data_IF_711328323904
#
_entry.id   IF_711328323904
#
_cell.length_a   1.000
_cell.length_b   1.000
_cell.length_c   1.000
_cell.angle_alpha   90.00
_cell.angle_beta   90.00
_cell.angle_gamma   90.00
#
_symmetry.space_group_name_H-M   'P 1'
#
loop_
_entity.id
_entity.type
_entity.pdbx_description
1 polymer ?
#
# COMPACT_ATOMS: atom_id res chain seq x y z
N UNK A 1 -26.36 -36.36 -17.42
CA UNK A 1 -26.03 -35.26 -17.93
C UNK A 1 -25.92 -33.95 -17.25
N UNK A 2 -25.25 -34.07 -15.57
CA UNK A 2 -25.17 -32.63 -15.22
C UNK A 2 -23.69 -32.24 -14.91
N UNK A 3 -22.66 -31.77 -15.51
CA UNK A 3 -22.00 -30.89 -15.46
C UNK A 3 -21.44 -30.71 -14.12
N UNK A 4 -21.25 -31.05 -13.23
CA UNK A 4 -20.97 -30.07 -11.64
C UNK A 4 -19.61 -28.75 -12.26
N UNK A 5 -20.00 -27.85 -12.18
CA UNK A 5 -19.74 -26.59 -12.57
C UNK A 5 -18.65 -26.41 -11.36
N UNK A 6 -17.23 -26.43 -11.73
CA UNK A 6 -16.12 -26.18 -10.69
C UNK A 6 -16.40 -24.63 -10.81
N UNK A 7 -16.57 -24.05 -9.87
CA UNK A 7 -16.48 -22.68 -9.61
C UNK A 7 -14.88 -22.73 -8.98
N UNK A 8 -14.23 -22.62 -10.21
CA UNK A 8 -12.21 -22.51 -10.15
C UNK A 8 -12.68 -20.90 -9.91
N UNK A 9 -12.41 -20.86 -8.51
CA UNK A 9 -12.33 -19.47 -7.86
C UNK A 9 -10.73 -19.12 -8.54
N UNK A 10 -10.80 -18.51 -9.47
CA UNK A 10 -9.59 -18.01 -9.67
C UNK A 10 -8.85 -16.77 -9.02
N UNK A 11 -8.39 -17.14 -7.38
CA UNK A 11 -7.83 -16.14 -7.26
C UNK A 11 -6.63 -15.66 -8.09
N UNK A 12 -7.10 -14.06 -8.30
CA UNK A 12 -5.92 -13.45 -8.98
C UNK A 12 -4.67 -13.94 -8.64
N UNK A 13 -3.80 -14.38 -9.26
CA UNK A 13 -2.49 -14.58 -9.08
C UNK A 13 -2.00 -13.20 -8.86
N UNK A 14 -2.13 -12.13 -8.30
CA UNK A 14 -1.43 -10.75 -7.91
C UNK A 14 -0.26 -11.17 -7.35
N UNK A 15 0.49 -10.95 -8.12
CA UNK A 15 2.48 -11.46 -7.54
C UNK A 15 2.49 -10.85 -6.49
N UNK A 16 3.19 -11.53 -5.33
CA UNK A 16 3.33 -11.01 -4.22
C UNK A 16 4.34 -9.48 -4.25
N UNK A 17 3.63 -9.03 -4.09
CA UNK A 17 5.01 -7.79 -4.64
C UNK A 17 4.87 -7.32 -3.18
N UNK A 18 6.30 -7.51 -2.61
CA UNK A 18 6.77 -6.84 -1.53
C UNK A 18 7.91 -5.90 -1.42
N UNK A 19 7.88 -4.84 -0.83
CA UNK A 19 8.94 -3.57 -0.58
C UNK A 19 10.05 -4.31 0.67
N UNK A 20 11.30 -3.73 0.65
CA UNK A 20 11.98 -3.70 1.78
C UNK A 20 12.75 -2.38 1.84
N UNK A 21 12.55 -1.34 2.41
CA UNK A 21 13.47 0.13 2.56
C UNK A 21 14.47 -0.06 3.65
N UNK A 22 15.28 -0.13 3.64
CA UNK A 22 15.99 0.90 5.00
C UNK A 22 15.20 2.19 5.51
N UNK A 23 15.09 2.14 6.96
CA UNK A 23 14.54 3.54 7.62
C UNK A 23 15.42 4.51 7.58
N UNK A 24 15.17 5.76 7.23
CA UNK A 24 16.23 6.66 7.33
C UNK A 24 16.17 7.42 8.68
N UNK A 25 16.50 8.68 8.72
CA UNK A 25 16.15 9.43 10.26
C UNK A 25 15.12 10.28 10.56
N UNK A 26 14.13 10.54 9.04
CA UNK A 26 13.22 11.44 9.25
C UNK A 26 11.80 10.47 8.96
N UNK A 27 12.29 8.83 8.71
CA UNK A 27 11.45 7.93 8.69
C UNK A 27 10.85 7.46 10.16
N UNK A 28 11.83 8.05 11.30
CA UNK A 28 11.44 7.37 12.73
C UNK A 28 11.62 8.57 13.31
N UNK A 29 11.45 9.63 12.53
CA UNK A 29 10.87 11.08 13.66
C UNK A 29 9.59 10.84 14.43
N UNK A 30 9.11 11.75 15.08
CA UNK A 30 8.01 11.50 15.85
C UNK A 30 7.07 12.25 14.85
N UNK A 31 7.14 13.20 13.94
CA UNK A 31 6.59 14.33 13.32
C UNK A 31 6.70 13.69 11.95
N UNK A 32 7.50 12.98 11.82
CA UNK A 32 7.91 12.06 10.11
C UNK A 32 6.92 11.18 10.08
N UNK A 33 6.45 11.10 8.06
CA UNK A 33 6.10 9.77 8.27
C UNK A 33 7.14 9.06 7.60
N UNK A 34 6.87 7.69 7.15
CA UNK A 34 7.81 6.88 6.65
C UNK A 34 7.55 7.41 4.76
N UNK A 35 8.67 8.08 4.36
CA UNK A 35 8.63 7.92 2.58
C UNK A 35 8.51 6.90 1.85
N UNK A 36 7.94 6.72 0.96
CA UNK A 36 7.99 5.70 -0.07
C UNK A 36 8.04 5.92 -1.25
N UNK A 37 9.19 5.43 -1.97
CA UNK A 37 9.53 5.73 -3.28
C UNK A 37 8.47 5.30 -4.50
N UNK A 38 8.83 5.58 -5.77
CA UNK A 38 7.40 6.06 -6.33
C UNK A 38 7.31 4.93 -6.91
N UNK A 39 8.63 3.77 -7.49
CA UNK A 39 8.26 2.35 -8.42
C UNK A 39 7.55 1.16 -7.08
N UNK A 40 8.10 2.03 -5.70
CA UNK A 40 7.32 0.86 -4.49
C UNK A 40 5.91 0.83 -4.69
N UNK A 41 5.16 2.78 -4.42
CA UNK A 41 4.23 2.99 -4.19
C UNK A 41 3.47 2.32 -5.39
N UNK A 42 3.69 2.49 -6.78
CA UNK A 42 3.23 2.14 -7.72
C UNK A 42 3.01 0.55 -8.05
N UNK A 43 4.01 0.23 -7.53
CA UNK A 43 3.94 -1.72 -7.66
C UNK A 43 3.50 -2.44 -6.40
N UNK A 44 3.26 -1.50 -5.06
CA UNK A 44 2.92 -2.22 -3.95
C UNK A 44 1.74 -1.59 -3.12
N UNK A 45 1.67 -0.65 -3.53
CA UNK A 45 0.40 -0.07 -2.93
C UNK A 45 -1.05 0.24 -3.85
N UNK A 46 -2.19 0.10 -3.05
CA UNK A 46 -3.33 0.23 -4.20
C UNK A 46 -3.33 1.80 -4.87
N UNK A 47 -3.74 1.92 -5.79
CA UNK A 47 -3.54 3.39 -6.55
C UNK A 47 -4.39 4.57 -5.87
N UNK A 48 -4.19 5.54 -5.64
CA UNK A 48 -4.88 6.87 -5.02
C UNK A 48 -5.62 6.90 -6.06
N UNK A 49 -6.63 7.94 -5.60
CA UNK A 49 -7.78 8.52 -6.62
C UNK A 49 -6.89 9.74 -6.36
N UNK A 50 -6.07 9.89 -7.73
CA UNK A 50 -5.42 11.50 -7.98
C UNK A 50 -6.43 12.55 -8.39
N UNK A 51 -7.75 12.61 -8.15
CA UNK A 51 -8.29 13.88 -8.41
C UNK A 51 -9.06 14.98 -6.99
N UNK A 52 -8.31 14.14 -5.88
CA UNK A 52 -8.59 14.39 -4.47
C UNK A 52 -7.08 15.33 -4.33
N UNK A 53 -7.61 16.20 -3.33
CA UNK A 53 -6.34 17.58 -3.64
C UNK A 53 -6.08 17.70 -1.38
N UNK A 54 -5.02 16.48 -0.91
CA UNK A 54 -4.11 15.65 -1.35
C UNK A 54 -4.79 14.29 -1.86
N UNK A 55 -4.16 13.75 -2.52
CA UNK A 55 -4.73 12.17 -3.06
C UNK A 55 -4.41 11.74 -1.59
N UNK A 56 -5.15 10.43 -0.79
CA UNK A 56 -5.04 10.19 -0.19
C UNK A 56 -6.18 8.57 0.12
N UNK A 57 -5.69 7.47 1.01
CA UNK A 57 -6.57 6.50 1.45
C UNK A 57 -5.96 6.04 2.77
N UNK A 58 -7.42 5.34 3.02
CA UNK A 58 -6.61 4.18 4.69
C UNK A 58 -6.28 3.27 4.12
N UNK A 59 -5.05 2.47 4.34
CA UNK A 59 -4.58 1.20 4.46
C UNK A 59 -4.65 0.42 5.78
N UNK A 60 -5.23 -0.76 5.55
CA UNK A 60 -4.65 -1.80 6.93
C UNK A 60 -4.07 -3.09 6.23
N UNK A 61 -2.45 -3.02 7.08
CA UNK A 61 -2.15 -4.63 7.09
C UNK A 61 -2.30 -5.32 8.26
N UNK A 62 -2.06 -6.93 8.18
CA UNK A 62 -2.40 -7.43 8.97
C UNK A 62 -0.76 -8.11 9.52
N UNK A 63 -0.41 -7.79 10.44
CA UNK A 63 1.00 -8.16 11.08
C UNK A 63 0.96 -10.02 11.04
N UNK A 64 1.90 -10.58 11.89
CA UNK A 64 2.25 -11.87 11.58
C UNK A 64 1.39 -12.47 12.78
N UNK A 65 0.70 -11.63 14.01
CA UNK A 65 0.58 -12.03 15.09
C UNK A 65 -0.59 -11.25 14.90
N UNK A 66 -1.54 -11.03 14.06
CA UNK A 66 -2.82 -10.73 13.74
C UNK A 66 -3.21 -9.41 14.31
N UNK A 67 -2.22 -8.29 14.55
CA UNK A 67 -2.70 -7.45 15.17
C UNK A 67 -2.78 -6.72 13.67
N UNK A 68 -3.56 -5.83 13.37
CA UNK A 68 -4.04 -4.58 12.36
C UNK A 68 -3.42 -3.25 13.05
N UNK A 69 -3.10 -3.11 11.52
CA UNK A 69 -1.94 -1.73 11.80
C UNK A 69 -3.03 -0.65 10.25
N UNK A 70 -3.27 0.41 11.08
CA UNK A 70 -3.50 1.44 9.93
C UNK A 70 -2.60 2.52 9.67
N UNK A 71 -2.70 2.52 8.37
CA UNK A 71 -1.73 3.59 7.47
C UNK A 71 -2.59 4.41 7.03
N UNK A 72 -2.18 6.46 7.11
CA UNK A 72 -2.51 7.03 5.84
C UNK A 72 -1.65 6.88 4.43
N UNK A 73 -2.08 6.39 3.51
CA UNK A 73 -0.90 6.36 2.36
C UNK A 73 -1.97 7.96 1.56
N UNK A 74 -0.45 8.76 1.47
CA UNK A 74 -1.14 9.81 0.87
C UNK A 74 0.12 10.79 -0.12
N UNK A 75 -0.39 10.96 -1.09
CA UNK A 75 0.88 11.96 -1.94
C UNK A 75 0.51 13.19 -2.02
N UNK A 76 1.99 13.59 -1.62
CA UNK A 76 2.14 15.13 -1.92
C UNK A 76 2.73 15.73 -3.38
N UNK A 77 2.11 16.33 -4.03
CA UNK A 77 2.21 16.80 -5.35
C UNK A 77 4.02 17.63 -5.82
N UNK A 78 4.03 18.09 -4.42
CA UNK A 78 5.77 18.90 -4.84
C UNK A 78 7.16 18.50 -4.37
N UNK A 79 6.67 17.18 -5.26
CA UNK A 79 7.92 16.33 -5.58
C UNK A 79 7.81 14.89 -5.55
N UNK A 80 6.79 14.48 -5.96
CA UNK A 80 6.30 13.17 -6.33
C UNK A 80 6.68 12.43 -5.05
N UNK A 81 6.42 12.74 -4.12
CA UNK A 81 6.67 11.86 -2.46
C UNK A 81 5.37 11.24 -2.07
N UNK A 82 5.35 10.21 -2.22
CA UNK A 82 4.90 9.15 -0.88
C UNK A 82 4.70 9.29 -0.20
N UNK A 83 3.70 8.97 1.25
CA UNK A 83 3.89 8.63 2.44
C UNK A 83 2.92 8.23 3.13
N UNK A 84 3.69 7.24 3.81
CA UNK A 84 2.67 6.53 5.03
C UNK A 84 2.54 7.32 6.61
N UNK A 85 1.70 7.38 7.09
CA UNK A 85 1.57 8.09 8.89
C UNK A 85 0.72 6.94 9.51
#
# INVERSE_FOLDING_TARGET
MQLRKRHLFLRPQVPSAFLCKTLTASDTSTHGGFSVLSRHADECLPPLDMSRQPPTQELVAKKLHANEWRFRHIFRGNGNLYELH
#
